data_IF_659893334121
#
_entry.id   IF_659893334121
#
_cell.length_a   1.000
_cell.length_b   1.000
_cell.length_c   1.000
_cell.angle_alpha   90.00
_cell.angle_beta   90.00
_cell.angle_gamma   90.00
#
_symmetry.space_group_name_H-M   'P 1'
#
loop_
_entity.id
_entity.type
_entity.pdbx_description
1 polymer ?
#
# COMPACT_ATOMS: atom_id res chain seq x y z
N UNK A 1 27.13 -23.98 -21.67
CA UNK A 1 27.42 -23.12 -20.68
C UNK A 1 28.40 -23.71 -19.68
N UNK A 2 29.03 -23.07 -19.19
CA UNK A 2 29.72 -24.10 -18.19
C UNK A 2 29.72 -23.06 -16.86
N UNK A 3 28.65 -23.60 -15.55
CA UNK A 3 28.33 -22.91 -14.75
C UNK A 3 29.48 -23.12 -13.78
N UNK A 4 29.69 -21.91 -13.07
CA UNK A 4 31.11 -21.56 -12.19
C UNK A 4 30.69 -21.69 -11.15
N UNK A 5 31.32 -22.09 -10.02
CA UNK A 5 31.06 -21.95 -8.36
C UNK A 5 30.55 -20.16 -8.16
N UNK A 6 31.04 -19.29 -8.79
CA UNK A 6 30.99 -18.43 -8.79
C UNK A 6 29.77 -17.44 -8.91
N UNK A 7 29.02 -18.38 -10.70
CA UNK A 7 28.09 -17.85 -10.75
C UNK A 7 26.90 -18.47 -9.91
N UNK A 8 27.34 -19.53 -8.81
CA UNK A 8 25.97 -20.27 -8.18
C UNK A 8 26.02 -19.31 -6.82
N UNK A 9 27.48 -18.50 -6.51
CA UNK A 9 27.59 -17.53 -5.25
C UNK A 9 27.13 -16.17 -5.54
N UNK A 10 26.72 -16.12 -7.15
CA UNK A 10 26.30 -14.57 -7.77
C UNK A 10 24.62 -14.59 -7.00
N UNK A 11 24.04 -15.94 -7.97
CA UNK A 11 22.99 -16.13 -8.05
C UNK A 11 22.41 -16.12 -6.41
N UNK A 12 22.72 -16.42 -5.45
CA UNK A 12 22.27 -16.68 -4.00
C UNK A 12 22.54 -15.28 -3.73
N UNK A 13 23.71 -14.56 -3.87
CA UNK A 13 23.76 -13.10 -3.05
C UNK A 13 22.46 -12.32 -3.66
N UNK A 14 22.15 -12.38 -5.43
CA UNK A 14 20.96 -12.14 -5.67
C UNK A 14 19.75 -12.28 -4.86
N UNK A 15 19.82 -13.19 -5.05
CA UNK A 15 18.14 -14.10 -4.07
C UNK A 15 18.14 -13.93 -2.99
N UNK A 16 19.28 -13.28 -1.80
CA UNK A 16 19.30 -12.93 -0.50
C UNK A 16 19.06 -11.26 -0.24
N UNK A 17 19.34 -10.69 -1.48
CA UNK A 17 18.92 -9.33 -1.75
C UNK A 17 17.63 -8.90 -1.91
N UNK A 18 17.29 -9.28 -3.18
CA UNK A 18 15.75 -9.76 -3.30
C UNK A 18 14.77 -10.30 -2.38
N UNK A 19 14.99 -11.18 -1.47
CA UNK A 19 13.93 -11.61 0.06
C UNK A 19 14.29 -10.66 1.19
N UNK A 20 15.69 -9.72 1.65
CA UNK A 20 15.88 -8.92 2.18
C UNK A 20 15.17 -7.59 1.93
N UNK A 21 15.48 -7.27 0.28
CA UNK A 21 14.29 -5.29 0.46
C UNK A 21 12.83 -6.05 0.21
N UNK A 22 12.73 -7.46 0.21
CA UNK A 22 10.87 -7.65 -0.35
C UNK A 22 10.72 -7.18 1.38
N UNK A 23 11.19 -7.82 2.70
CA UNK A 23 10.32 -8.04 3.60
C UNK A 23 10.30 -6.12 3.98
N UNK A 24 11.19 -5.40 4.06
CA UNK A 24 10.96 -4.28 4.56
C UNK A 24 9.84 -3.84 4.28
N UNK A 25 9.66 -3.07 5.21
CA UNK A 25 8.15 -2.23 5.63
C UNK A 25 7.83 -1.26 4.66
N UNK A 26 6.19 -1.78 4.34
CA UNK A 26 5.99 -0.68 3.20
C UNK A 26 5.17 0.28 3.35
N UNK A 27 5.23 1.27 2.78
CA UNK A 27 4.42 2.64 3.18
C UNK A 27 3.02 2.18 3.80
N UNK A 28 2.34 1.21 2.95
CA UNK A 28 1.06 0.74 2.69
C UNK A 28 0.83 0.31 4.70
N UNK A 29 2.04 0.02 5.14
CA UNK A 29 1.63 -0.80 6.81
C UNK A 29 1.86 0.46 7.79
N UNK A 30 2.07 1.74 7.04
CA UNK A 30 1.34 2.83 7.90
C UNK A 30 0.39 4.09 7.82
N UNK A 31 -0.10 3.63 6.36
CA UNK A 31 -1.54 3.91 6.32
C UNK A 31 -2.50 3.75 7.47
N UNK A 32 -3.43 5.11 7.50
CA UNK A 32 -4.32 4.29 8.25
C UNK A 32 -5.01 3.51 7.82
N UNK A 33 -5.92 2.98 8.48
CA UNK A 33 -6.80 1.86 7.39
C UNK A 33 -8.21 2.79 8.07
N UNK A 34 -8.76 1.62 7.11
CA UNK A 34 -10.45 2.27 6.17
C UNK A 34 -11.15 1.74 8.31
N UNK A 35 -11.76 2.62 9.44
CA UNK A 35 -12.74 2.32 9.92
C UNK A 35 -13.59 0.96 9.42
N UNK A 36 -14.03 0.02 10.36
CA UNK A 36 -14.92 -0.80 10.05
C UNK A 36 -16.16 -0.94 10.89
N UNK A 37 -16.78 0.71 10.67
CA UNK A 37 -17.83 1.12 11.02
C UNK A 37 -19.26 0.72 9.45
N UNK A 38 -20.34 1.15 10.22
CA UNK A 38 -21.64 1.20 9.15
C UNK A 38 -21.13 1.56 7.77
N UNK A 39 -20.80 3.09 7.67
CA UNK A 39 -20.71 4.22 7.19
C UNK A 39 -19.66 3.50 5.78
N UNK A 40 -18.53 3.39 6.39
CA UNK A 40 -16.97 2.64 5.91
C UNK A 40 -18.00 1.01 4.63
N UNK A 41 -18.45 0.15 5.93
CA UNK A 41 -18.46 -1.22 5.24
C UNK A 41 -19.21 -0.67 3.77
N UNK A 42 -20.49 -0.04 4.07
CA UNK A 42 -21.44 0.20 2.48
C UNK A 42 -20.64 0.67 1.70
N UNK A 43 -19.36 0.99 1.40
CA UNK A 43 -18.88 1.97 0.58
C UNK A 43 -18.19 0.61 -0.36
N UNK A 44 -18.94 0.47 -1.49
CA UNK A 44 -18.31 -0.39 -2.67
C UNK A 44 -17.26 -0.08 -3.86
N UNK A 45 -17.47 1.23 -4.01
CA UNK A 45 -16.37 2.30 -5.16
C UNK A 45 -15.68 3.14 -4.52
N UNK A 46 -14.12 3.56 -4.61
CA UNK A 46 -13.54 4.44 -4.39
C UNK A 46 -13.68 6.09 -4.76
N UNK A 47 -14.48 6.33 -5.72
CA UNK A 47 -15.35 7.35 -6.15
C UNK A 47 -16.18 8.01 -4.80
N UNK A 48 -16.91 6.90 -3.87
CA UNK A 48 -17.81 7.29 -2.83
C UNK A 48 -17.14 7.96 -1.59
N UNK A 49 -15.81 7.42 -1.60
CA UNK A 49 -14.62 7.76 -0.22
C UNK A 49 -15.16 9.52 -0.39
N UNK A 50 -15.23 10.15 -1.56
CA UNK A 50 -14.80 11.67 -2.10
C UNK A 50 -16.06 12.13 -1.74
N UNK A 51 -17.32 11.80 -1.02
CA UNK A 51 -18.35 12.20 -0.43
C UNK A 51 -17.83 12.65 0.46
N UNK A 52 -17.09 12.18 1.18
CA UNK A 52 -16.75 13.18 2.75
C UNK A 52 -15.12 13.17 2.70
N UNK A 53 -14.11 12.83 2.31
CA UNK A 53 -12.99 13.17 2.09
C UNK A 53 -12.47 14.02 0.94
N UNK A 54 -13.13 15.07 1.26
CA UNK A 54 -12.92 16.59 0.33
C UNK A 54 -12.40 17.53 0.93
N UNK A 55 -11.63 18.53 0.36
CA UNK A 55 -11.12 19.34 1.20
C UNK A 55 -12.58 20.49 2.10
N UNK A 56 -13.56 20.54 1.74
CA UNK A 56 -14.98 20.59 2.36
C UNK A 56 -15.70 19.90 3.04
N UNK A 57 -15.23 18.87 3.04
CA UNK A 57 -15.99 17.52 3.68
C UNK A 57 -16.23 17.80 5.08
N UNK A 58 -16.64 16.53 5.54
CA UNK A 58 -16.82 16.13 6.68
C UNK A 58 -15.12 16.08 7.11
N UNK A 59 -14.34 15.13 6.69
CA UNK A 59 -12.95 14.82 7.40
C UNK A 59 -12.16 14.24 6.12
N UNK A 60 -12.07 16.26 5.41
CA UNK A 60 -10.84 16.20 4.36
C UNK A 60 -9.38 15.31 4.52
N UNK A 61 -9.45 15.18 3.58
CA UNK A 61 -8.14 14.56 3.00
C UNK A 61 -6.22 15.83 3.53
N UNK A 62 -5.51 15.15 4.41
CA UNK A 62 -4.88 15.91 4.05
C UNK A 62 -3.88 16.77 3.61
N UNK A 63 -3.19 18.04 3.22
CA UNK A 63 -2.94 18.73 2.23
C UNK A 63 -1.65 17.94 1.39
N UNK A 64 -1.22 17.33 1.94
CA UNK A 64 0.24 16.32 1.61
C UNK A 64 -0.55 14.61 0.62
N UNK A 65 -1.70 14.63 0.84
CA UNK A 65 -2.02 13.66 0.25
C UNK A 65 -1.85 13.60 -1.29
N UNK A 66 -1.75 12.26 -1.80
CA UNK A 66 -1.61 11.97 -3.36
C UNK A 66 -2.72 12.81 -4.37
N UNK A 67 -2.83 13.25 -5.33
CA UNK A 67 -4.20 13.16 -5.74
C UNK A 67 -4.55 12.25 -6.66
N UNK A 68 -4.23 10.99 -6.33
CA UNK A 68 -4.90 9.25 -6.71
C UNK A 68 -6.26 9.15 -5.97
N UNK A 69 -6.93 8.57 -6.97
CA UNK A 69 -8.17 8.19 -6.20
C UNK A 69 -8.56 6.63 -6.31
N UNK A 70 -7.09 5.63 -6.58
CA UNK A 70 -6.84 4.25 -5.87
C UNK A 70 -6.56 4.06 -4.51
N UNK A 71 -7.72 4.86 -3.59
CA UNK A 71 -7.63 4.63 -1.82
C UNK A 71 -7.44 3.38 -1.59
N UNK A 72 -7.47 2.39 -2.16
CA UNK A 72 -7.41 0.82 -1.37
C UNK A 72 -6.34 0.36 -1.54
N UNK A 73 -5.48 0.61 -2.89
CA UNK A 73 -4.22 0.69 -2.75
C UNK A 73 -3.04 1.11 -1.49
N UNK A 74 -3.38 1.96 -0.88
CA UNK A 74 -2.34 2.52 0.03
C UNK A 74 -3.36 2.27 1.28
N UNK A 75 -4.96 2.03 1.49
CA UNK A 75 -5.72 2.36 2.57
C UNK A 75 -6.47 0.58 2.87
N UNK A 76 -5.66 0.02 3.55
CA UNK A 76 -5.92 -1.38 3.76
C UNK A 76 -7.29 -1.40 4.49
N UNK A 77 -8.18 -2.16 4.41
CA UNK A 77 -9.70 -2.12 5.33
C UNK A 77 -9.56 -2.72 6.44
N UNK A 78 -10.04 -1.72 7.83
CA UNK A 78 -9.74 -2.62 8.94
C UNK A 78 -10.79 -3.66 9.47
N UNK A 79 -10.19 -4.33 9.74
CA UNK A 79 -10.71 -6.15 10.09
C UNK A 79 -11.78 -5.52 11.23
#
# INVERSE_FOLDING_TARGET
>A
MKFRKIDGLFVLFAVAVIVGVSMLPTPKDRNPMIPADAEHQTIKVERECLQCHVPTGSKPLPERHPRRQDCFRCHARGA
#
